data_IF_431264057204
#
_entry.id   IF_431264057204
#
_cell.length_a   1.000
_cell.length_b   1.000
_cell.length_c   1.000
_cell.angle_alpha   90.00
_cell.angle_beta   90.00
_cell.angle_gamma   90.00
#
_symmetry.space_group_name_H-M   'P 1'
#
loop_
_entity.id
_entity.type
_entity.pdbx_description
1 polymer ?
#
# COMPACT_ATOMS: atom_id res chain seq x y z
N UNK A 1 -61.62 -20.53 13.74
CA UNK A 1 -60.47 -19.52 14.10
C UNK A 1 -59.16 -19.55 12.98
N UNK A 2 -59.05 -18.86 12.21
CA UNK A 2 -57.57 -19.06 10.93
C UNK A 2 -56.72 -18.55 11.37
N UNK A 3 -55.29 -18.83 12.55
CA UNK A 3 -54.21 -17.99 12.69
C UNK A 3 -53.33 -17.75 11.99
N UNK A 4 -53.37 -16.36 11.28
CA UNK A 4 -52.17 -15.25 10.28
C UNK A 4 -50.95 -15.62 11.15
N UNK A 5 -50.21 -16.34 11.00
CA UNK A 5 -49.10 -16.29 10.81
C UNK A 5 -48.01 -15.18 10.30
N UNK A 6 -47.70 -13.47 10.66
CA UNK A 6 -46.81 -13.15 10.35
C UNK A 6 -44.98 -13.36 10.20
N UNK A 7 -45.10 -13.68 9.31
CA UNK A 7 -43.65 -13.95 9.26
C UNK A 7 -42.93 -12.75 9.05
N UNK A 8 -42.38 -12.34 10.19
CA UNK A 8 -41.22 -10.82 10.10
C UNK A 8 -39.97 -10.85 9.58
N UNK A 9 -39.90 -10.66 7.97
CA UNK A 9 -38.75 -10.72 7.28
C UNK A 9 -37.65 -9.55 8.09
N UNK A 10 -36.89 -9.93 8.87
CA UNK A 10 -35.86 -8.85 9.19
C UNK A 10 -34.53 -8.79 8.37
N UNK A 11 -34.85 -7.55 7.24
CA UNK A 11 -33.90 -6.68 6.77
C UNK A 11 -32.71 -6.70 7.01
N UNK A 12 -31.37 -7.28 7.08
CA UNK A 12 -30.12 -7.46 7.76
C UNK A 12 -29.88 -6.47 6.87
N UNK A 13 -29.14 -5.00 7.74
CA UNK A 13 -28.47 -4.17 7.08
C UNK A 13 -27.41 -4.24 6.04
N UNK A 14 -27.53 -3.84 4.65
CA UNK A 14 -26.24 -4.12 3.90
C UNK A 14 -25.02 -3.30 4.03
N UNK A 15 -24.31 -4.25 4.69
CA UNK A 15 -22.94 -3.31 5.00
C UNK A 15 -22.82 -2.39 3.82
N UNK A 16 -22.43 -0.87 3.88
CA UNK A 16 -22.18 -0.06 2.73
C UNK A 16 -20.54 -0.37 2.31
N UNK A 17 -20.53 -0.76 0.80
CA UNK A 17 -19.07 -1.28 0.14
C UNK A 17 -18.17 -0.17 1.15
N UNK A 18 -16.93 -0.61 1.49
CA UNK A 18 -15.96 0.45 2.63
C UNK A 18 -15.21 1.39 1.14
N UNK A 19 -15.75 1.66 -0.04
CA UNK A 19 -15.12 2.29 -1.00
C UNK A 19 -14.37 1.72 -1.93
N UNK A 20 -13.41 2.54 -2.72
CA UNK A 20 -12.45 2.02 -3.59
C UNK A 20 -11.41 2.44 -3.02
N UNK A 21 -10.10 1.14 -3.06
CA UNK A 21 -9.20 1.42 -2.43
C UNK A 21 -8.19 1.00 -3.98
N UNK A 22 -7.12 2.21 -3.83
CA UNK A 22 -5.88 1.55 -4.85
C UNK A 22 -4.59 0.86 -4.14
N UNK A 23 -3.64 0.38 -3.92
CA UNK A 23 -2.41 -0.01 -3.61
C UNK A 23 -1.69 0.01 -4.93
N UNK A 24 -0.54 0.53 -4.19
CA UNK A 24 0.91 0.45 -5.27
C UNK A 24 1.98 0.41 -4.47
N UNK A 25 2.84 -0.31 -5.08
CA UNK A 25 3.92 -0.37 -4.37
C UNK A 25 4.92 -1.12 -4.72
N UNK A 26 6.29 -1.15 -4.60
CA UNK A 26 7.47 -1.77 -4.87
C UNK A 26 7.60 -3.10 -5.02
N UNK A 27 9.40 -3.98 -4.34
CA UNK A 27 9.55 -4.94 -4.19
C UNK A 27 8.73 -5.85 -3.58
N UNK A 28 8.49 -4.60 -2.39
CA UNK A 28 8.05 -5.49 -0.92
C UNK A 28 6.14 -5.98 -1.14
N UNK A 29 5.94 -5.18 -1.94
CA UNK A 29 4.57 -5.29 -2.34
C UNK A 29 4.28 -6.71 -3.02
N UNK A 30 5.55 -7.00 -4.48
CA UNK A 30 5.18 -7.98 -5.07
C UNK A 30 5.14 -8.97 -4.45
N UNK A 31 5.03 -9.18 -2.91
CA UNK A 31 5.78 -10.33 -2.02
C UNK A 31 4.85 -10.23 -0.97
N UNK A 32 5.02 -11.35 0.15
CA UNK A 32 3.99 -11.43 1.30
C UNK A 32 3.42 -10.45 1.80
N UNK A 33 3.89 -9.40 2.06
CA UNK A 33 3.81 -7.80 2.32
C UNK A 33 2.43 -7.43 1.60
N UNK A 34 2.71 -7.35 0.43
CA UNK A 34 1.39 -7.02 -0.41
C UNK A 34 0.42 -7.80 -0.22
N UNK A 35 0.60 -9.34 -0.32
CA UNK A 35 -0.23 -9.99 -0.42
C UNK A 35 -1.31 -10.06 0.43
N UNK A 36 -0.77 -9.76 1.74
CA UNK A 36 -1.58 -9.62 3.08
C UNK A 36 -1.97 -8.43 2.83
N UNK A 37 -1.64 -7.03 2.54
CA UNK A 37 -2.35 -6.13 2.34
C UNK A 37 -3.60 -5.71 1.34
N UNK A 38 -3.39 -6.85 0.27
CA UNK A 38 -4.82 -6.39 -0.46
C UNK A 38 -5.63 -7.57 -0.21
N UNK A 39 -5.41 -8.87 0.72
CA UNK A 39 -6.16 -9.65 1.51
C UNK A 39 -6.98 -8.75 2.49
N UNK A 40 -6.52 -7.95 3.18
CA UNK A 40 -6.75 -6.61 4.63
C UNK A 40 -7.84 -5.82 3.45
N UNK A 41 -7.65 -5.63 2.85
CA UNK A 41 -8.80 -4.34 2.12
C UNK A 41 -9.53 -5.23 1.37
N UNK A 42 -9.35 -6.07 0.82
CA UNK A 42 -10.59 -6.77 -0.03
C UNK A 42 -11.56 -7.15 2.07
N UNK A 43 -11.48 -7.85 2.36
CA UNK A 43 -11.71 -8.35 3.46
C UNK A 43 -12.37 -7.19 4.49
N UNK A 44 -11.80 -6.59 4.45
CA UNK A 44 -12.80 -4.90 5.35
C UNK A 44 -13.60 -3.91 4.03
N UNK A 45 -14.06 -5.05 2.90
CA UNK A 45 -15.40 -4.35 1.88
C UNK A 45 -14.84 -3.13 0.76
N UNK A 46 -13.67 -3.01 0.71
CA UNK A 46 -13.07 -2.21 -0.57
C UNK A 46 -13.05 -2.66 -1.66
N UNK A 47 -13.72 -2.28 -2.99
CA UNK A 47 -13.19 -2.77 -3.93
C UNK A 47 -11.57 -2.42 -4.52
N UNK A 48 -10.87 -2.87 -4.23
CA UNK A 48 -9.15 -3.31 -4.26
C UNK A 48 -8.71 -2.85 -5.59
N UNK A 49 -7.95 -2.76 -6.51
CA UNK A 49 -6.70 -2.75 -7.09
C UNK A 49 -5.86 -2.70 -6.39
N UNK A 50 -4.62 -3.38 -6.97
CA UNK A 50 -3.58 -3.57 -6.32
C UNK A 50 -2.17 -3.87 -7.39
N UNK A 51 -1.33 -3.16 -7.33
CA UNK A 51 -0.51 -3.22 -8.36
C UNK A 51 1.00 -2.70 -7.69
N UNK A 52 1.84 -4.07 -7.99
CA UNK A 52 3.16 -3.83 -6.90
C UNK A 52 3.80 -3.68 -8.43
N UNK A 53 4.94 -3.36 -8.26
CA UNK A 53 6.26 -3.11 -9.74
C UNK A 53 7.63 -3.46 -8.84
N UNK A 54 8.27 -4.27 -9.00
CA UNK A 54 10.10 -4.38 -8.60
C UNK A 54 10.57 -3.78 -8.58
N UNK A 55 11.41 -2.76 -7.67
CA UNK A 55 12.40 -2.01 -8.03
C UNK A 55 11.90 -0.38 -8.43
N UNK A 56 10.51 -0.29 -8.27
CA UNK A 56 10.08 0.88 -8.62
C UNK A 56 10.51 2.36 -7.92
N UNK A 57 10.19 3.61 -8.16
CA UNK A 57 10.25 4.44 -8.00
C UNK A 57 9.50 5.32 -8.28
N UNK A 58 8.93 6.21 -7.53
CA UNK A 58 7.34 6.97 -7.78
C UNK A 58 7.54 7.36 -9.32
N UNK A 59 8.49 7.88 -10.25
CA UNK A 59 8.77 8.62 -11.45
C UNK A 59 8.05 7.37 -12.73
N UNK A 60 8.52 6.21 -11.70
CA UNK A 60 7.99 4.71 -12.99
C UNK A 60 6.68 4.59 -13.08
N UNK A 61 5.98 5.52 -12.22
CA UNK A 61 4.49 4.77 -12.45
C UNK A 61 4.01 6.65 -13.25
N UNK A 62 4.80 6.75 -13.84
CA UNK A 62 4.31 8.05 -14.20
C UNK A 62 4.74 7.72 -15.78
N UNK A 63 5.97 6.91 -15.82
CA UNK A 63 7.00 6.56 -17.18
C UNK A 63 6.40 5.32 -17.97
N UNK A 64 6.02 3.96 -17.19
CA UNK A 64 5.32 3.28 -17.49
C UNK A 64 6.98 2.23 -17.60
N UNK A 65 7.86 2.38 -16.58
CA UNK A 65 9.32 1.78 -16.70
C UNK A 65 9.09 0.42 -16.30
N UNK A 66 9.65 -0.15 -17.43
CA UNK A 66 10.22 -1.66 -16.95
C UNK A 66 10.02 -2.50 -15.38
N UNK A 67 9.75 -3.40 -15.26
CA UNK A 67 10.37 -3.82 -14.09
C UNK A 67 11.47 -5.07 -14.48
N UNK A 68 12.16 -5.39 -14.18
CA UNK A 68 13.37 -6.05 -14.27
C UNK A 68 13.34 -7.42 -13.79
N UNK A 69 12.66 -7.18 -12.08
CA UNK A 69 12.90 -8.37 -11.06
C UNK A 69 11.29 -8.69 -10.64
N UNK A 70 10.09 -8.52 -11.29
CA UNK A 70 8.73 -9.02 -11.09
C UNK A 70 7.54 -7.98 -10.77
N UNK A 71 6.63 -8.92 -11.01
CA UNK A 71 5.63 -7.89 -10.70
C UNK A 71 4.16 -8.43 -10.48
N UNK A 72 3.19 -7.72 -9.37
CA UNK A 72 1.94 -8.01 -9.02
C UNK A 72 1.23 -7.38 -9.36
N UNK A 73 0.18 -7.57 -10.25
CA UNK A 73 -0.98 -6.42 -10.44
C UNK A 73 -2.57 -7.96 -10.09
N UNK A 74 -3.27 -6.78 -9.34
CA UNK A 74 -4.61 -7.42 -9.25
C UNK A 74 -6.20 -6.74 -9.70
N UNK A 75 -6.81 -6.70 -10.25
CA UNK A 75 -7.88 -5.92 -10.51
C UNK A 75 -8.82 -5.84 -9.62
N UNK A 76 -9.63 -5.14 -9.80
CA UNK A 76 -10.63 -4.81 -8.53
C UNK A 76 -12.15 -6.14 -9.33
N UNK A 77 -11.52 -6.68 -9.89
CA UNK A 77 -12.42 -7.86 -10.84
C UNK A 77 -12.01 -9.39 -10.05
N UNK A 78 -10.54 -9.07 -9.02
CA UNK A 78 -9.80 -10.49 -8.50
C UNK A 78 -8.81 -10.73 -9.37
N UNK A 79 -8.91 -10.72 -10.91
CA UNK A 79 -7.54 -11.23 -11.75
C UNK A 79 -6.24 -11.08 -10.97
N UNK A 80 -6.06 -12.04 -11.28
CA UNK A 80 -4.41 -12.13 -11.09
C UNK A 80 -3.23 -11.51 -12.56
N UNK A 81 -2.58 -11.36 -12.82
CA UNK A 81 -1.33 -10.54 -13.57
C UNK A 81 -0.09 -10.84 -13.05
N UNK A 82 0.67 -11.45 -13.18
CA UNK A 82 2.33 -11.64 -12.22
C UNK A 82 3.02 -12.30 -13.47
N UNK A 83 4.49 -11.81 -13.59
CA UNK A 83 5.70 -11.88 -14.48
C UNK A 83 6.80 -11.73 -13.64
N UNK A 84 8.44 -11.61 -14.43
CA UNK A 84 9.39 -11.18 -13.98
C UNK A 84 9.35 -10.64 -14.66
N UNK A 85 9.24 -9.82 -15.83
CA UNK A 85 9.56 -8.74 -16.21
C UNK A 85 7.88 -8.07 -16.84
N UNK A 86 7.92 -6.55 -17.15
CA UNK A 86 6.13 -5.64 -17.42
C UNK A 86 6.45 -4.49 -17.36
N UNK A 87 5.71 -3.20 -17.81
CA UNK A 87 5.93 -1.94 -17.69
C UNK A 87 5.17 -1.95 -15.98
N UNK A 88 5.23 -0.94 -15.60
CA UNK A 88 4.79 -0.57 -14.75
C UNK A 88 3.38 -0.02 -14.81
N UNK A 89 2.74 0.17 -14.51
CA UNK A 89 1.29 0.68 -14.65
C UNK A 89 1.30 2.15 -14.76
N UNK A 90 0.58 3.18 -15.98
CA UNK A 90 0.40 4.49 -15.73
C UNK A 90 -0.58 4.86 -14.52
N UNK A 91 0.24 5.75 -13.51
CA UNK A 91 -0.38 5.83 -12.44
C UNK A 91 -1.66 6.68 -12.96
N UNK A 92 -2.01 7.53 -13.60
CA UNK A 92 -3.14 8.06 -14.12
C UNK A 92 -3.86 7.30 -15.14
N UNK A 93 -3.75 6.40 -15.48
CA UNK A 93 -4.87 5.85 -16.03
C UNK A 93 -5.75 5.04 -15.18
N UNK A 94 -4.61 4.49 -14.18
CA UNK A 94 -5.03 3.49 -13.02
C UNK A 94 -6.27 4.52 -11.96
N UNK A 95 -5.89 5.54 -11.67
CA UNK A 95 -6.72 6.72 -11.04
C UNK A 95 -7.65 7.07 -11.72
N UNK A 96 -7.82 7.19 -13.06
CA UNK A 96 -8.79 7.24 -13.91
C UNK A 96 -10.10 6.35 -14.10
N UNK A 97 -9.36 5.28 -14.02
CA UNK A 97 -10.19 3.49 -14.05
C UNK A 97 -10.91 3.88 -12.80
N UNK A 98 -10.20 3.60 -12.03
CA UNK A 98 -10.82 3.21 -10.35
C UNK A 98 -11.12 4.55 -9.86
N UNK A 99 -11.18 5.54 -9.93
CA UNK A 99 -11.42 6.27 -8.95
C UNK A 99 -11.25 6.62 -7.23
N UNK A 100 -10.10 5.38 -6.93
CA UNK A 100 -10.05 5.85 -5.49
C UNK A 100 -10.59 6.50 -4.75
N UNK A 101 -11.03 5.78 -3.33
CA UNK A 101 -11.40 6.90 -2.17
C UNK A 101 -10.07 7.20 -1.00
N UNK A 102 -9.28 5.98 -1.29
CA UNK A 102 -8.12 6.13 -0.69
C UNK A 102 -6.79 5.03 -1.59
N UNK A 103 -5.72 5.80 -1.33
CA UNK A 103 -4.78 5.35 -2.40
C UNK A 103 -3.54 4.98 -1.18
N UNK A 104 -3.48 3.38 -1.15
CA UNK A 104 -2.06 3.01 -0.20
C UNK A 104 -0.58 3.03 -1.05
N UNK A 105 0.19 3.90 -0.54
CA UNK A 105 1.45 3.53 -1.39
C UNK A 105 2.24 2.84 -0.47
N UNK A 106 3.26 2.52 -1.21
CA UNK A 106 4.35 1.66 -0.38
C UNK A 106 5.48 1.45 -1.46
N UNK A 107 6.47 2.71 -1.17
CA UNK A 107 7.30 2.85 -1.78
C UNK A 107 8.14 3.65 -0.95
N UNK A 108 9.96 3.87 -1.35
CA UNK A 108 10.89 4.04 -0.51
C UNK A 108 12.03 3.42 -0.76
N UNK A 109 12.15 1.84 -0.84
CA UNK A 109 13.38 1.16 -0.43
C UNK A 109 13.93 1.40 -1.98
N UNK A 110 14.32 1.71 -2.95
CA UNK A 110 14.65 2.17 -3.92
C UNK A 110 15.59 3.16 -3.88
N UNK A 111 14.99 4.32 -2.96
CA UNK A 111 15.64 5.82 -3.24
C UNK A 111 17.08 5.36 -2.12
N UNK A 112 17.42 4.54 -1.89
CA UNK A 112 18.57 3.95 -1.14
C UNK A 112 19.46 3.97 -2.18
N UNK A 113 19.31 4.23 -3.68
CA UNK A 113 20.32 3.96 -4.74
C UNK A 113 19.96 5.61 -5.79
N UNK A 114 19.17 5.84 -5.81
CA UNK A 114 19.15 7.81 -5.87
C UNK A 114 20.42 8.35 -5.48
N UNK A 115 21.09 8.73 -5.69
CA UNK A 115 22.02 9.75 -5.43
C UNK A 115 21.38 11.49 -4.95
N UNK A 116 20.41 12.05 -5.51
CA UNK A 116 20.00 13.36 -5.68
C UNK A 116 18.71 13.11 -4.39
N UNK A 117 19.06 13.76 -3.07
CA UNK A 117 17.61 13.77 -2.01
C UNK A 117 16.53 15.15 -2.82
N UNK A 118 17.14 16.14 -3.50
CA UNK A 118 16.22 16.93 -4.06
C UNK A 118 15.53 16.36 -5.26
N UNK A 119 15.88 15.39 -5.90
CA UNK A 119 15.42 14.66 -7.22
C UNK A 119 14.35 13.49 -6.14
N UNK A 120 14.77 12.92 -5.03
CA UNK A 120 13.76 11.76 -4.65
C UNK A 120 12.58 12.63 -3.64
N UNK A 121 12.86 13.39 -3.06
CA UNK A 121 11.80 14.72 -2.41
C UNK A 121 10.53 14.82 -3.52
N UNK A 122 11.31 15.37 -4.71
CA UNK A 122 10.30 15.81 -5.69
C UNK A 122 9.55 14.63 -6.63
N UNK A 123 10.13 13.69 -6.78
CA UNK A 123 9.35 12.69 -7.11
C UNK A 123 8.36 11.80 -6.59
N UNK A 124 9.17 11.43 -5.35
CA UNK A 124 7.55 11.43 -4.32
C UNK A 124 6.69 12.34 -3.69
N UNK A 125 6.99 13.36 -4.04
CA UNK A 125 5.80 14.73 -2.97
C UNK A 125 5.34 15.34 -4.75
N UNK A 126 5.16 14.52 -5.96
CA UNK A 126 4.74 14.46 -7.19
C UNK A 126 3.51 13.61 -6.92
N UNK A 127 4.07 12.34 -6.70
CA UNK A 127 2.98 11.52 -6.80
C UNK A 127 1.79 11.47 -5.22
N UNK A 128 2.58 12.46 -4.63
CA UNK A 128 1.60 12.53 -3.13
C UNK A 128 0.31 13.53 -3.23
N UNK A 129 1.05 14.99 -4.03
CA UNK A 129 0.29 15.69 -4.77
C UNK A 129 -0.64 15.06 -5.75
N UNK A 130 -0.79 14.21 -6.60
CA UNK A 130 -1.14 14.21 -7.74
C UNK A 130 -2.44 12.66 -7.02
N UNK A 131 -2.10 12.14 -6.19
CA UNK A 131 -3.41 11.32 -5.36
C UNK A 131 -4.32 12.72 -4.52
N UNK A 132 -3.78 13.10 -3.97
CA UNK A 132 -4.81 14.51 -3.24
C UNK A 132 -5.57 15.06 -3.81
N UNK A 133 -4.60 15.78 -4.98
CA UNK A 133 -5.80 16.36 -6.50
C UNK A 133 -6.98 15.90 -7.35
N UNK A 134 -6.43 14.22 -7.45
CA UNK A 134 -7.59 13.81 -7.70
C UNK A 134 -8.74 13.25 -6.99
N UNK A 135 -8.68 13.86 -5.51
CA UNK A 135 -9.45 13.38 -3.93
C UNK A 135 -9.63 12.47 -3.55
N UNK A 136 -8.49 11.58 -3.81
CA UNK A 136 -8.22 10.61 -3.09
C UNK A 136 -7.36 11.12 -1.69
N UNK A 137 -7.77 10.36 -0.21
CA UNK A 137 -6.81 10.30 0.63
C UNK A 137 -5.34 8.93 0.23
N UNK A 138 -5.09 9.87 0.44
CA UNK A 138 -3.30 9.72 0.26
C UNK A 138 -2.61 8.55 2.04
N UNK A 139 -2.24 7.76 2.16
CA UNK A 139 -1.74 6.71 2.90
C UNK A 139 -0.29 6.16 2.48
N UNK A 140 0.68 6.38 3.03
CA UNK A 140 2.08 6.17 2.68
C UNK A 140 2.24 4.94 3.35
N UNK A 141 3.10 4.25 3.08
CA UNK A 141 3.65 3.02 3.93
C UNK A 141 5.49 3.31 4.12
N UNK A 142 6.06 3.54 4.85
CA UNK A 142 7.64 3.67 4.54
C UNK A 142 8.45 2.40 4.76
N UNK A 143 9.46 2.45 3.74
CA UNK A 143 10.63 1.47 3.77
C UNK A 143 10.49 1.00 5.14
N UNK A 144 10.76 -0.34 5.24
CA UNK A 144 10.91 -1.72 6.65
C UNK A 144 12.42 -1.46 6.47
N UNK A 145 12.47 -2.08 8.18
CA UNK A 145 13.86 -2.45 8.35
C UNK A 145 14.21 -3.36 7.40
N UNK A 146 15.68 -3.10 7.49
CA UNK A 146 16.59 -4.11 6.24
C UNK A 146 17.65 -4.18 6.83
N UNK A 147 18.76 -5.41 6.60
CA UNK A 147 19.85 -5.58 6.91
C UNK A 147 20.52 -4.93 6.40
N UNK A 148 20.62 -5.41 4.65
CA UNK A 148 21.40 -4.88 3.60
C UNK A 148 21.43 -3.34 3.70
N UNK A 149 21.65 -2.10 3.32
CA UNK A 149 21.91 -0.77 3.66
C UNK A 149 21.15 -0.58 4.37
N UNK A 150 21.42 -1.21 5.82
CA UNK A 150 20.62 -0.47 6.72
C UNK A 150 21.04 0.73 7.08
N UNK A 151 22.19 1.32 6.75
CA UNK A 151 22.33 3.07 6.91
C UNK A 151 21.76 4.06 5.77
N UNK A 152 20.94 3.36 5.00
CA UNK A 152 19.91 4.01 4.19
C UNK A 152 18.61 4.57 4.57
N UNK A 153 18.83 3.70 5.57
CA UNK A 153 17.22 3.77 6.27
C UNK A 153 16.64 5.12 6.92
N UNK A 154 17.22 5.62 7.84
CA UNK A 154 17.22 7.09 8.42
C UNK A 154 17.38 8.26 7.11
N UNK A 155 17.98 8.16 6.44
CA UNK A 155 18.15 9.25 5.02
C UNK A 155 16.77 8.92 4.17
N UNK A 156 16.58 7.39 4.02
CA UNK A 156 14.78 7.33 3.12
C UNK A 156 13.82 7.76 3.99
N UNK A 157 13.79 7.37 5.47
CA UNK A 157 12.67 8.19 6.29
C UNK A 157 12.45 9.75 5.86
N UNK A 158 13.69 9.94 6.20
CA UNK A 158 13.28 12.30 6.04
C UNK A 158 13.21 12.19 4.76
N UNK A 159 13.29 11.99 3.81
CA UNK A 159 13.39 11.98 2.44
C UNK A 159 11.65 11.85 1.77
N UNK A 160 10.89 10.60 2.86
CA UNK A 160 9.66 10.51 2.76
C UNK A 160 8.70 11.62 3.09
N UNK A 161 9.46 11.61 4.73
CA UNK A 161 8.26 12.74 5.02
C UNK A 161 8.35 13.87 4.70
N UNK A 162 9.62 14.56 4.61
CA UNK A 162 10.08 15.99 3.52
C UNK A 162 9.16 15.99 2.48
N UNK A 163 9.24 14.46 1.92
CA UNK A 163 7.99 14.69 0.67
C UNK A 163 6.53 14.55 0.60
N UNK A 164 6.03 13.58 1.59
CA UNK A 164 4.92 13.27 1.55
C UNK A 164 3.65 13.97 2.83
N UNK A 165 4.45 14.44 3.85
CA UNK A 165 3.51 14.66 5.23
C UNK A 165 2.57 15.45 5.07
N UNK A 166 2.92 16.79 3.88
CA UNK A 166 2.22 17.68 3.93
C UNK A 166 0.68 16.88 3.43
N UNK A 167 0.85 16.12 2.61
CA UNK A 167 -0.70 15.51 1.82
C UNK A 167 -0.58 13.79 1.80
N UNK A 168 -0.12 13.07 2.79
CA UNK A 168 -0.27 11.61 3.10
C UNK A 168 -0.04 11.76 4.58
N UNK A 169 -1.09 10.86 5.04
CA UNK A 169 -0.48 10.00 6.66
C UNK A 169 0.42 9.05 6.47
N UNK A 170 1.28 8.84 7.14
CA UNK A 170 2.57 8.25 6.96
C UNK A 170 2.64 7.65 7.97
N UNK A 171 3.28 6.24 7.60
CA UNK A 171 3.00 4.80 8.54
C UNK A 171 4.64 4.45 8.66
N UNK A 172 5.28 5.00 9.83
CA UNK A 172 6.32 4.37 9.67
C UNK A 172 7.03 2.58 10.08
N UNK A 173 6.92 2.03 9.14
CA UNK A 173 7.42 0.67 8.96
C UNK A 173 8.39 0.14 9.65
N UNK A 174 9.04 0.93 10.04
CA UNK A 174 10.17 1.03 10.97
C UNK A 174 10.36 0.63 12.34
N UNK A 175 9.20 0.65 12.83
CA UNK A 175 8.61 0.56 14.39
C UNK A 175 8.05 -0.58 14.11
N UNK A 176 7.47 -1.05 13.43
CA UNK A 176 6.98 -2.53 13.60
C UNK A 176 7.44 -3.64 13.02
N UNK A 177 8.80 -3.52 11.95
CA UNK A 177 9.23 -4.62 11.69
C UNK A 177 11.06 -4.75 12.17
N UNK A 178 11.42 -5.36 12.30
CA UNK A 178 13.26 -6.27 12.54
C UNK A 178 13.14 -6.81 11.27
N UNK A 179 14.56 -6.65 10.64
CA UNK A 179 14.66 -7.88 9.89
C UNK A 179 15.88 -8.86 10.57
N UNK A 180 15.58 -10.31 10.35
CA UNK A 180 16.42 -10.95 11.03
C UNK A 180 17.88 -10.78 10.70
N UNK A 181 18.59 -11.36 12.04
CA UNK A 181 20.28 -11.10 11.53
C UNK A 181 20.55 -12.54 10.55
N UNK A 182 20.15 -13.45 10.63
CA UNK A 182 20.23 -14.42 9.42
C UNK A 182 19.25 -14.86 8.67
N UNK A 183 19.54 -15.12 7.73
CA UNK A 183 18.49 -15.74 6.50
C UNK A 183 18.48 -14.73 5.48
N UNK A 184 17.18 -15.02 4.39
CA UNK A 184 17.01 -13.83 3.41
C UNK A 184 18.10 -13.00 2.90
N UNK A 185 17.54 -12.48 1.69
CA UNK A 185 18.86 -11.42 0.98
C UNK A 185 19.44 -10.05 2.30
N UNK A 186 18.76 -9.75 2.64
CA UNK A 186 18.94 -8.64 4.00
C UNK A 186 18.03 -7.49 3.40
N UNK A 187 16.84 -8.09 2.60
CA UNK A 187 15.77 -6.79 2.14
C UNK A 187 14.56 -6.97 2.66
N UNK A 188 14.10 -8.50 1.68
CA UNK A 188 12.83 -8.76 1.36
C UNK A 188 12.40 -10.05 2.32
N UNK A 189 11.16 -9.49 2.96
CA UNK A 189 10.74 -10.87 4.02
C UNK A 189 10.09 -12.26 3.19
N UNK A 190 10.82 -12.80 2.22
CA UNK A 190 10.14 -13.50 1.10
C UNK A 190 10.65 -14.78 1.67
N UNK A 191 11.37 -15.07 2.75
CA UNK A 191 11.69 -16.33 3.36
C UNK A 191 10.93 -16.54 4.76
N UNK A 192 11.33 -17.70 5.49
CA UNK A 192 10.25 -18.54 6.14
C UNK A 192 10.48 -17.99 7.38
N UNK A 193 11.50 -17.13 8.21
CA UNK A 193 11.40 -16.31 8.91
C UNK A 193 11.02 -15.04 9.00
N UNK A 194 11.17 -14.28 7.89
CA UNK A 194 10.54 -12.92 7.06
C UNK A 194 9.14 -13.22 6.96
N UNK A 195 8.13 -14.53 6.49
CA UNK A 195 6.34 -14.10 6.46
C UNK A 195 5.81 -14.11 7.48
N UNK A 196 6.05 -14.07 8.98
CA UNK A 196 5.53 -13.74 9.95
C UNK A 196 5.55 -12.69 10.42
N UNK A 197 7.06 -11.82 10.00
CA UNK A 197 7.36 -10.07 9.69
C UNK A 197 6.47 -9.27 8.79
N UNK A 198 6.17 -9.55 7.98
CA UNK A 198 5.78 -9.32 6.65
C UNK A 198 4.23 -8.93 6.88
N UNK A 199 3.47 -9.99 7.70
CA UNK A 199 2.17 -10.08 7.55
C UNK A 199 2.04 -9.15 8.99
N UNK A 200 2.41 -9.46 9.87
CA UNK A 200 2.37 -8.36 11.19
C UNK A 200 2.25 -6.79 10.64
N UNK A 201 3.54 -6.99 9.84
CA UNK A 201 3.47 -5.22 9.27
C UNK A 201 2.48 -4.87 8.04
N UNK A 202 1.51 -5.94 7.59
CA UNK A 202 0.43 -5.18 6.53
C UNK A 202 -0.25 -5.28 7.54
N UNK A 203 -0.65 -5.90 8.94
CA UNK A 203 -1.97 -6.15 9.79
C UNK A 203 -1.59 -4.39 10.40
N UNK A 204 -0.31 -4.10 10.91
CA UNK A 204 0.18 -2.77 11.31
C UNK A 204 -0.45 -1.90 10.29
N UNK A 205 -0.16 -1.50 9.21
CA UNK A 205 -0.13 -0.77 8.39
C UNK A 205 -1.42 -0.55 7.85
N UNK A 206 -2.65 -1.53 7.64
CA UNK A 206 -3.80 -1.87 7.37
C UNK A 206 -4.42 -1.13 9.03
N UNK A 207 -4.60 -1.43 9.82
CA UNK A 207 -5.33 -1.09 11.30
C UNK A 207 -5.06 0.16 11.46
N UNK A 208 -3.42 1.10 10.91
CA UNK A 208 -3.40 2.45 11.22
C UNK A 208 -4.15 2.99 10.02
N UNK A 209 -4.02 2.39 8.80
CA UNK A 209 -5.11 3.59 7.80
C UNK A 209 -6.49 3.22 8.21
N UNK A 210 -6.65 2.47 8.36
CA UNK A 210 -8.06 1.83 9.10
C UNK A 210 -9.02 3.09 10.04
N UNK A 211 -7.90 3.25 11.34
CA UNK A 211 -8.14 3.79 11.72
C UNK A 211 -8.21 5.71 11.53
N UNK A 212 -6.92 5.76 10.83
CA UNK A 212 -6.94 7.04 9.79
C UNK A 212 -8.40 7.35 9.23
N UNK A 213 -8.29 6.48 8.22
CA UNK A 213 -9.80 6.89 7.28
C UNK A 213 -11.29 6.94 8.40
N UNK A 214 -11.13 6.63 9.46
CA UNK A 214 -12.55 6.67 10.33
C UNK A 214 -12.39 8.00 10.80
N UNK A 215 -11.12 9.04 10.80
CA UNK A 215 -11.38 9.80 12.03
C UNK A 215 -10.99 10.05 12.96
N UNK A 216 -10.51 10.78 13.60
CA UNK A 216 -10.81 10.47 15.59
C UNK A 216 -12.32 9.98 15.93
N UNK A 217 -12.67 9.19 16.29
CA UNK A 217 -13.62 8.82 17.46
C UNK A 217 -14.22 9.41 17.56
N UNK A 218 -15.67 10.07 17.42
CA UNK A 218 -16.15 11.08 17.80
C UNK A 218 -16.35 10.24 19.48
N UNK A 219 -15.81 10.51 20.25
CA UNK A 219 -16.11 9.99 21.62
C UNK A 219 -17.89 10.46 21.68
N UNK A 220 -18.42 9.20 21.62
CA UNK A 220 -20.37 9.67 22.36
C UNK A 220 -20.09 10.43 23.43
N UNK A 221 -20.77 11.35 23.51
CA UNK A 221 -20.73 11.99 25.06
C UNK A 221 -21.77 11.46 26.23
#
# INVERSE_FOLDING_TARGET
>A
MKTLLFSLLLALPAAAAAGTALFIGDSHSVGPFGWKMDELLRGAGYRTGTYASCGSIAQWWETGKQTPCGFYFRGTDGKVEKGQKGPTPIFDDILKELKPDVVVVELGANYAYVESDDFAVSDMKKLARKITASGARCFWITKPDARKNAQAIPRILQLTYKAAEEDCEIFDSTRVTKYPAEGGDGIHYWFKEGLPIANAWAQAAFDAMRDWVKGPSQAAP
#
